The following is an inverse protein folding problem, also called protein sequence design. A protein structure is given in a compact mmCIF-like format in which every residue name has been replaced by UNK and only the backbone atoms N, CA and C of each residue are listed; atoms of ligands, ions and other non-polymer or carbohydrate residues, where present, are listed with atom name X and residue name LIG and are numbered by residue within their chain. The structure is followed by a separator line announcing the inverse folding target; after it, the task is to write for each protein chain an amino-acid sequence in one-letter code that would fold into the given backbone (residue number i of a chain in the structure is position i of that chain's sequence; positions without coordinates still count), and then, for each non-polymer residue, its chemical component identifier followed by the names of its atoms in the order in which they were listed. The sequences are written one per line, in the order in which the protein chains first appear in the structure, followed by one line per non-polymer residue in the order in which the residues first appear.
data_IF_103615317089
#
_entry.id   IF_103615317089
#
_cell.length_a   1.000
_cell.length_b   1.000
_cell.length_c   1.000
_cell.angle_alpha   90.00
_cell.angle_beta   90.00
_cell.angle_gamma   90.00
#
_symmetry.space_group_name_H-M   'P 1'
#
loop_
_entity.id
_entity.type
_entity.pdbx_description
1 polymer ?
#
# COMPACT_ATOMS: atom_id res chain seq x y z
N UNK A 1 4.57 6.32 25.89
CA UNK A 1 4.72 5.43 24.95
C UNK A 1 4.39 4.34 24.45
N UNK A 2 3.83 3.90 22.87
CA UNK A 2 3.89 2.72 22.63
C UNK A 2 4.47 2.44 22.15
N UNK A 3 4.98 0.89 22.21
CA UNK A 3 5.37 -0.27 21.41
C UNK A 3 4.99 -0.34 20.26
N UNK A 4 5.62 -0.22 18.85
CA UNK A 4 5.27 -1.14 17.66
C UNK A 4 6.70 -2.08 16.85
N UNK A 5 6.15 -3.52 17.39
CA UNK A 5 6.89 -4.70 16.59
C UNK A 5 6.78 -4.28 14.98
N UNK A 6 7.69 -4.07 14.10
CA UNK A 6 8.12 -4.35 12.87
C UNK A 6 9.14 -5.45 12.69
N UNK A 7 8.28 -6.17 11.45
CA UNK A 7 9.35 -7.55 10.89
C UNK A 7 9.62 -7.46 9.78
N UNK A 8 10.66 -7.58 8.98
CA UNK A 8 11.41 -7.15 8.25
C UNK A 8 11.98 -8.00 7.78
N UNK A 9 11.68 -8.84 6.24
CA UNK A 9 12.72 -9.78 5.40
C UNK A 9 14.47 -9.04 5.71
N UNK A 10 15.31 -10.03 5.51
CA UNK A 10 17.24 -9.55 6.11
C UNK A 10 17.41 -8.74 5.21
N UNK A 11 17.11 -8.58 3.76
CA UNK A 11 17.79 -7.77 2.79
C UNK A 11 17.16 -6.34 3.11
N UNK A 12 16.07 -6.19 3.96
CA UNK A 12 15.54 -4.84 3.44
C UNK A 12 16.01 -4.16 5.33
N UNK A 13 15.97 -4.89 6.04
CA UNK A 13 16.74 -4.82 7.16
C UNK A 13 17.93 -4.08 7.49
N UNK A 14 19.15 -5.24 6.15
CA UNK A 14 20.44 -4.56 5.71
C UNK A 14 20.26 -2.91 5.14
N UNK A 15 19.07 -2.58 4.00
CA UNK A 15 19.22 -1.52 3.39
C UNK A 15 18.66 -0.34 4.46
N UNK A 16 17.71 -1.22 5.56
CA UNK A 16 17.85 0.17 7.06
C UNK A 16 18.63 0.62 7.34
N UNK A 17 19.78 -0.36 7.54
CA UNK A 17 20.43 -0.07 8.50
C UNK A 17 21.83 0.60 7.78
N UNK A 18 21.84 0.17 6.45
CA UNK A 18 22.84 1.42 5.78
C UNK A 18 22.44 2.50 5.22
N UNK A 19 20.97 2.43 5.35
CA UNK A 19 20.41 4.01 5.39
C UNK A 19 20.50 4.74 6.90
N UNK A 20 20.48 4.34 7.98
CA UNK A 20 20.45 4.42 9.30
C UNK A 20 21.69 5.67 9.14
N UNK A 21 22.71 4.75 9.05
CA UNK A 21 24.33 5.24 8.65
C UNK A 21 24.77 5.91 7.99
N UNK A 22 24.21 6.13 6.53
CA UNK A 22 24.47 6.93 5.61
C UNK A 22 23.82 8.46 6.01
N UNK A 23 22.87 8.39 6.38
CA UNK A 23 21.88 9.69 7.07
C UNK A 23 21.85 10.36 8.43
N UNK A 24 22.79 9.24 9.67
CA UNK A 24 22.86 9.48 10.64
C UNK A 24 21.91 9.79 11.62
N UNK A 25 21.18 8.57 11.67
CA UNK A 25 20.35 8.43 12.20
C UNK A 25 21.01 8.06 13.65
N UNK A 26 20.22 8.91 14.79
CA UNK A 26 20.47 8.12 16.09
C UNK A 26 19.89 6.50 16.39
N UNK A 27 19.08 6.18 15.66
CA UNK A 27 18.32 4.67 16.24
C UNK A 27 17.92 4.33 15.01
N UNK A 28 17.30 2.91 15.08
CA UNK A 28 16.49 2.10 13.55
C UNK A 28 15.15 2.89 14.29
N UNK A 29 14.68 3.05 15.41
CA UNK A 29 13.57 3.54 16.08
C UNK A 29 13.35 5.05 15.67
N UNK A 30 14.27 6.16 15.67
CA UNK A 30 14.57 7.50 14.93
C UNK A 30 13.99 7.45 13.75
N UNK A 31 14.80 6.66 13.00
CA UNK A 31 14.79 6.57 11.58
C UNK A 31 13.03 6.36 11.33
N UNK A 32 12.78 5.13 11.93
CA UNK A 32 11.00 4.41 11.83
C UNK A 32 10.44 5.99 12.20
N UNK A 33 10.72 6.77 12.74
CA UNK A 33 9.59 7.54 13.69
C UNK A 33 9.82 9.01 12.62
N UNK A 34 10.73 9.33 12.11
CA UNK A 34 10.88 9.89 10.87
C UNK A 34 9.86 9.67 9.87
N UNK A 35 10.21 8.47 9.29
CA UNK A 35 9.66 8.25 8.24
C UNK A 35 7.37 8.17 8.53
N UNK A 36 7.42 7.81 9.78
CA UNK A 36 5.84 7.97 10.27
C UNK A 36 5.54 9.86 10.17
N UNK A 37 6.63 10.08 10.69
CA UNK A 37 6.17 12.02 10.88
C UNK A 37 6.24 12.53 9.31
N UNK A 38 6.93 11.89 8.11
CA UNK A 38 6.81 12.27 6.64
C UNK A 38 5.69 11.74 6.09
N UNK A 39 5.45 10.30 6.50
CA UNK A 39 3.80 9.94 5.94
C UNK A 39 2.98 10.88 6.10
N UNK A 40 2.75 11.22 7.53
CA UNK A 40 1.73 11.87 7.91
C UNK A 40 1.35 13.32 7.48
N UNK A 41 3.02 14.15 7.46
CA UNK A 41 3.22 15.32 6.93
C UNK A 41 2.70 15.42 5.53
N UNK A 42 3.32 14.48 4.56
CA UNK A 42 3.16 14.73 3.51
C UNK A 42 1.52 14.13 3.48
N UNK A 43 0.77 13.62 3.80
CA UNK A 43 -0.74 13.29 3.50
C UNK A 43 -1.44 14.50 3.85
N UNK A 44 -1.41 15.14 4.75
CA UNK A 44 -1.53 16.49 5.27
C UNK A 44 -1.57 17.65 4.54
N UNK A 45 -0.24 17.67 4.03
CA UNK A 45 -0.42 18.90 2.59
C UNK A 45 -1.21 18.16 1.52
N UNK A 46 -1.52 18.73 1.00
CA UNK A 46 -2.58 18.36 -0.96
C UNK A 46 -1.24 17.89 -1.83
N UNK A 47 0.11 17.93 -1.39
CA UNK A 47 1.21 17.61 -1.81
C UNK A 47 0.79 15.56 -2.80
N UNK A 48 -0.69 15.55 -2.33
CA UNK A 48 -1.19 14.59 -3.39
C UNK A 48 -1.72 14.57 -4.30
N UNK A 49 -1.62 16.03 -5.28
CA UNK A 49 -2.12 16.29 -6.44
C UNK A 49 -0.84 15.92 -7.83
N UNK A 50 0.34 14.94 -7.08
CA UNK A 50 1.04 14.88 -8.43
C UNK A 50 1.25 13.11 -7.43
N UNK A 51 0.60 12.14 -7.60
CA UNK A 51 0.83 10.65 -7.45
C UNK A 51 0.70 10.24 -6.31
N UNK A 52 -0.45 10.16 -5.19
CA UNK A 52 0.04 9.35 -4.22
C UNK A 52 0.34 7.91 -3.96
N UNK A 53 1.67 7.76 -3.97
CA UNK A 53 2.27 6.46 -3.80
C UNK A 53 1.14 5.78 -3.28
N UNK A 54 0.42 5.85 -2.34
CA UNK A 54 -0.03 4.99 -1.96
C UNK A 54 -1.83 5.39 -1.80
N UNK A 55 -2.42 4.36 -3.20
CA UNK A 55 -3.21 4.72 -3.32
C UNK A 55 -4.19 4.12 -2.25
N UNK A 56 -5.06 4.51 -1.52
CA UNK A 56 -6.02 4.06 -0.22
C UNK A 56 -6.86 3.26 -1.30
N UNK A 57 -7.31 1.98 -1.21
CA UNK A 57 -8.27 0.78 -1.53
C UNK A 57 -9.49 1.72 -1.41
N UNK A 58 -9.81 1.79 -2.40
CA UNK A 58 -11.79 2.44 -1.96
C UNK A 58 -12.39 1.50 -2.64
N UNK A 59 -12.95 0.50 -1.89
CA UNK A 59 -13.51 -0.96 -2.68
C UNK A 59 -15.20 0.19 -3.32
N UNK A 60 -14.63 -0.47 -4.17
CA UNK A 60 -15.99 -0.35 -5.72
C UNK A 60 -16.60 -2.08 -5.75
N UNK A 61 -17.80 -1.55 -6.14
CA UNK A 61 -18.91 -2.80 -6.28
C UNK A 61 -18.16 -4.14 -7.35
N UNK A 62 -18.18 -5.05 -7.05
CA UNK A 62 -17.96 -6.41 -8.33
C UNK A 62 -18.34 -5.98 -9.40
N UNK A 63 -19.93 -5.73 -9.70
CA UNK A 63 -20.49 -5.11 -11.22
C UNK A 63 -19.82 -4.02 -11.31
N UNK A 64 -19.37 -3.20 -11.09
CA UNK A 64 -18.49 -1.86 -11.70
C UNK A 64 -16.77 -2.48 -11.46
N UNK A 65 -16.45 -2.84 -11.07
CA UNK A 65 -15.20 -4.03 -11.65
C UNK A 65 -15.53 -4.67 -12.99
N UNK A 66 -16.62 -5.32 -12.80
CA UNK A 66 -16.83 -6.12 -13.86
C UNK A 66 -16.76 -5.11 -15.34
N UNK A 67 -17.86 -4.30 -14.93
CA UNK A 67 -17.60 -3.29 -16.13
C UNK A 67 -16.69 -2.82 -16.57
N UNK A 68 -15.74 -2.22 -15.83
CA UNK A 68 -14.75 -1.42 -15.89
C UNK A 68 -13.38 -2.36 -16.59
N UNK A 69 -13.58 -3.61 -16.35
CA UNK A 69 -12.51 -4.87 -16.43
C UNK A 69 -12.63 -5.21 -18.53
N UNK A 70 -14.33 -5.09 -18.60
CA UNK A 70 -14.75 -5.22 -19.81
C UNK A 70 -14.53 -3.97 -20.44
N UNK A 71 -14.96 -3.35 -20.26
CA UNK A 71 -14.50 -1.97 -20.99
C UNK A 71 -12.96 -1.58 -21.75
N UNK A 72 -12.16 -2.55 -20.69
CA UNK A 72 -10.74 -2.32 -21.54
C UNK A 72 -10.47 -2.84 -22.75
N UNK A 73 -11.57 -4.20 -23.19
CA UNK A 73 -11.40 -4.86 -24.05
C UNK A 73 -9.59 -5.68 -24.02
N UNK A 74 -9.35 -5.94 -22.78
CA UNK A 74 -7.90 -6.41 -22.92
C UNK A 74 -8.09 -7.66 -22.50
N UNK A 75 -9.21 -8.47 -21.54
CA UNK A 75 -9.12 -9.15 -21.23
C UNK A 75 -10.59 -10.26 -21.37
N UNK A 76 -10.41 -11.69 -21.25
CA UNK A 76 -11.30 -12.25 -21.60
C UNK A 76 -12.11 -12.85 -20.93
N UNK A 77 -13.34 -13.05 -20.77
CA UNK A 77 -14.82 -12.79 -20.18
C UNK A 77 -14.76 -13.91 -18.77
N UNK A 78 -14.02 -15.15 -19.28
CA UNK A 78 -13.25 -15.87 -17.97
C UNK A 78 -12.68 -15.82 -17.11
N UNK A 79 -11.26 -14.68 -17.59
CA UNK A 79 -10.66 -14.15 -16.85
C UNK A 79 -11.54 -13.17 -15.66
N UNK A 80 -12.34 -12.12 -16.55
CA UNK A 80 -13.18 -11.23 -15.88
C UNK A 80 -13.85 -11.98 -14.58
N UNK A 81 -14.58 -13.10 -15.10
CA UNK A 81 -15.23 -13.58 -13.73
C UNK A 81 -14.77 -14.27 -12.87
N UNK A 82 -13.58 -14.82 -13.26
CA UNK A 82 -12.20 -15.39 -12.23
C UNK A 82 -11.85 -14.57 -11.15
N UNK A 83 -11.69 -13.45 -11.79
CA UNK A 83 -10.99 -12.53 -10.90
C UNK A 83 -12.31 -12.03 -10.16
N UNK A 84 -13.24 -11.63 -10.44
CA UNK A 84 -14.80 -11.08 -9.36
C UNK A 84 -14.89 -12.41 -8.58
N UNK A 85 -14.79 -13.41 -8.87
CA UNK A 85 -15.09 -14.44 -7.97
C UNK A 85 -14.03 -14.69 -6.80
N UNK A 86 -12.39 -14.51 -7.13
CA UNK A 86 -11.58 -14.22 -6.85
C UNK A 86 -12.20 -13.22 -5.19
N UNK A 87 -12.68 -11.72 -5.55
CA UNK A 87 -12.79 -10.59 -5.08
C UNK A 87 -13.61 -11.15 -3.65
N UNK A 88 -14.85 -11.73 -4.49
CA UNK A 88 -16.39 -11.89 -3.86
C UNK A 88 -15.34 -13.21 -2.61
N UNK A 89 -14.48 -13.67 -2.28
CA UNK A 89 -14.01 -14.61 -1.27
C UNK A 89 -13.27 -13.46 -0.44
N UNK A 90 -12.64 -12.18 -0.64
CA UNK A 90 -11.78 -11.79 -0.01
C UNK A 90 -12.58 -10.99 1.19
N UNK A 91 -11.60 -10.79 2.31
CA UNK A 91 -12.20 -10.31 3.43
C UNK A 91 -12.64 -8.60 3.39
N UNK A 92 -12.25 -8.34 2.23
CA UNK A 92 -12.87 -6.84 2.31
C UNK A 92 -14.32 -6.46 1.57
N UNK A 93 -14.60 -8.20 0.91
CA UNK A 93 -16.03 -7.86 0.03
C UNK A 93 -16.85 -9.37 0.77
N UNK A 94 -16.48 -9.92 1.60
CA UNK A 94 -17.16 -11.10 2.26
C UNK A 94 -17.96 -10.59 3.55
N UNK A 95 -19.64 -10.54 3.17
CA UNK A 95 -21.00 -9.69 4.14
C UNK A 95 -20.46 -10.61 4.95
#
# INVERSE_FOLDING_TARGET
MRTVNISLPKELNQQVDRAIRKEGYASRSEFFRTLIRLYFTLRSTNATQQGSFFVPFKKKSLNKIKEELTATDQYSSAFIDSVVKGLEKSSLYKK
#
